data_IF_624639151762
#
_entry.id   IF_624639151762
#
_cell.length_a   1.000
_cell.length_b   1.000
_cell.length_c   1.000
_cell.angle_alpha   90.00
_cell.angle_beta   90.00
_cell.angle_gamma   90.00
#
_symmetry.space_group_name_H-M   'P 1'
#
loop_
_entity.id
_entity.type
_entity.pdbx_description
1 polymer ?
2 non-polymer ?
3 water ?
#
# COMPACT_ATOMS: atom_id res chain seq x y z
N UNK A 1 -0.18 1.58 -18.96
CA UNK A 1 -0.68 2.66 -18.10
C UNK A 1 0.01 3.91 -18.64
N UNK A 2 -0.35 5.16 -18.27
CA UNK A 2 0.23 6.37 -18.86
C UNK A 2 0.65 7.49 -17.89
N UNK A 3 -0.29 7.84 -17.01
CA UNK A 3 -0.23 8.95 -16.09
C UNK A 3 0.90 8.95 -15.10
N UNK A 4 1.66 7.88 -14.87
CA UNK A 4 2.75 8.00 -13.90
C UNK A 4 3.90 8.81 -14.49
N UNK A 5 4.27 8.52 -15.73
CA UNK A 5 5.33 9.19 -16.48
C UNK A 5 5.19 10.70 -16.51
N UNK A 6 3.93 11.10 -16.71
CA UNK A 6 3.54 12.50 -16.67
C UNK A 6 3.89 13.12 -15.33
N UNK A 7 3.29 12.70 -14.21
CA UNK A 7 3.48 13.35 -12.92
C UNK A 7 4.91 13.73 -12.64
N UNK A 8 5.81 12.77 -12.83
CA UNK A 8 7.22 12.96 -12.53
C UNK A 8 7.78 14.23 -13.17
N UNK A 9 7.41 14.42 -14.44
CA UNK A 9 7.85 15.55 -15.22
C UNK A 9 7.24 16.83 -14.66
N UNK A 10 5.98 16.74 -14.24
CA UNK A 10 5.29 17.92 -13.77
C UNK A 10 5.71 18.36 -12.39
N UNK A 11 6.37 17.48 -11.63
CA UNK A 11 6.99 17.86 -10.36
C UNK A 11 8.16 18.75 -10.76
N UNK A 12 8.97 18.48 -11.81
CA UNK A 12 10.10 19.35 -12.23
C UNK A 12 9.72 20.84 -12.31
N UNK A 13 8.71 21.18 -13.13
CA UNK A 13 8.30 22.56 -13.24
C UNK A 13 7.64 23.13 -11.98
N UNK A 14 7.30 22.32 -10.96
CA UNK A 14 6.70 22.72 -9.68
C UNK A 14 7.12 24.03 -9.03
N UNK A 15 8.40 24.36 -9.19
CA UNK A 15 9.01 25.54 -8.62
C UNK A 15 9.88 25.26 -7.40
N UNK A 16 9.28 24.65 -6.36
CA UNK A 16 9.94 24.43 -5.09
C UNK A 16 10.94 23.29 -4.88
N UNK A 17 12.16 23.74 -5.18
CA UNK A 17 13.38 22.99 -4.97
C UNK A 17 13.65 23.42 -3.54
N UNK A 18 13.20 22.66 -2.58
CA UNK A 18 13.25 23.21 -1.26
C UNK A 18 13.76 22.33 -0.12
N UNK A 19 14.17 23.10 0.88
CA UNK A 19 14.58 22.62 2.19
C UNK A 19 13.31 22.03 2.83
N UNK A 20 13.50 21.23 3.86
CA UNK A 20 12.47 20.33 4.31
C UNK A 20 12.82 19.95 5.75
N UNK A 21 12.41 18.81 6.31
CA UNK A 21 12.81 18.46 7.66
C UNK A 21 14.19 17.88 7.75
N UNK A 22 14.51 16.62 7.45
CA UNK A 22 15.87 16.13 7.61
C UNK A 22 16.60 16.37 6.27
N UNK A 23 16.74 17.69 6.20
CA UNK A 23 17.22 18.49 5.10
C UNK A 23 18.51 18.06 4.46
N UNK A 24 18.29 18.41 3.22
CA UNK A 24 19.19 18.32 2.09
C UNK A 24 18.33 19.21 1.17
N UNK A 25 18.02 18.76 -0.05
CA UNK A 25 17.12 19.45 -0.94
C UNK A 25 16.22 18.40 -1.60
N UNK A 26 15.08 18.84 -2.13
CA UNK A 26 14.09 17.98 -2.76
C UNK A 26 13.45 18.87 -3.83
N UNK A 27 12.89 18.32 -4.91
CA UNK A 27 12.03 19.09 -5.82
C UNK A 27 10.69 18.42 -5.46
N UNK A 28 9.58 19.12 -5.19
CA UNK A 28 8.40 18.46 -4.67
C UNK A 28 7.18 19.26 -5.02
N UNK A 29 5.95 18.74 -5.05
CA UNK A 29 4.77 19.49 -5.44
C UNK A 29 3.72 18.97 -4.46
N UNK A 30 2.99 19.86 -3.83
CA UNK A 30 1.90 19.49 -2.88
C UNK A 30 0.54 19.42 -3.56
N UNK A 31 -0.08 18.27 -3.65
CA UNK A 31 -1.41 18.23 -4.18
C UNK A 31 -1.44 17.43 -5.43
N UNK A 32 -1.32 16.11 -5.44
CA UNK A 32 -1.40 15.35 -6.69
C UNK A 32 -2.61 14.41 -6.63
N UNK A 33 -3.05 13.75 -7.70
CA UNK A 33 -4.13 12.77 -7.72
C UNK A 33 -3.94 12.02 -9.04
N UNK A 34 -4.20 10.74 -9.14
CA UNK A 34 -4.07 10.03 -10.42
C UNK A 34 -5.27 9.08 -10.46
N UNK A 35 -5.68 8.39 -11.54
CA UNK A 35 -6.77 7.41 -11.45
C UNK A 35 -6.39 6.22 -12.29
N UNK A 36 -6.58 4.98 -11.84
CA UNK A 36 -6.17 3.77 -12.58
C UNK A 36 -7.36 2.88 -12.84
N UNK A 37 -7.48 2.30 -14.03
CA UNK A 37 -8.57 1.36 -14.29
C UNK A 37 -7.96 0.00 -14.12
N UNK A 38 -8.28 -0.75 -13.08
CA UNK A 38 -7.71 -2.08 -12.96
C UNK A 38 -8.27 -3.05 -13.99
N UNK A 39 -9.40 -2.62 -14.62
CA UNK A 39 -10.09 -3.32 -15.69
C UNK A 39 -9.17 -3.43 -16.89
N UNK A 40 -8.40 -2.36 -17.12
CA UNK A 40 -7.47 -2.39 -18.21
C UNK A 40 -6.08 -2.83 -17.72
N UNK A 41 -6.05 -3.78 -16.79
CA UNK A 41 -4.82 -4.36 -16.33
C UNK A 41 -4.43 -3.96 -14.92
N UNK A 42 -3.45 -4.69 -14.40
CA UNK A 42 -2.99 -4.48 -13.04
C UNK A 42 -1.98 -3.36 -12.98
N UNK A 43 -2.22 -2.15 -12.47
CA UNK A 43 -1.32 -1.04 -12.68
C UNK A 43 0.08 -1.18 -12.10
N UNK A 44 0.50 -2.18 -11.30
CA UNK A 44 1.82 -2.11 -10.65
C UNK A 44 3.03 -2.15 -11.57
N UNK A 45 3.45 -0.91 -11.71
CA UNK A 45 4.56 -0.50 -12.53
C UNK A 45 5.82 -1.14 -11.94
N UNK A 46 6.47 -1.96 -12.78
CA UNK A 46 7.69 -2.69 -12.44
C UNK A 46 8.94 -1.80 -12.52
N UNK A 47 10.08 -2.37 -12.96
CA UNK A 47 11.39 -1.75 -13.10
C UNK A 47 11.91 -1.46 -11.69
N UNK A 48 12.99 -2.26 -11.58
CA UNK A 48 13.66 -2.72 -10.36
C UNK A 48 12.76 -3.96 -10.16
N UNK A 49 13.24 -5.22 -9.99
CA UNK A 49 12.29 -6.32 -9.76
C UNK A 49 11.72 -5.89 -8.42
N UNK A 50 10.52 -5.37 -8.56
CA UNK A 50 9.79 -4.79 -7.47
C UNK A 50 9.79 -5.84 -6.37
N UNK A 51 10.27 -5.53 -5.18
CA UNK A 51 10.17 -6.52 -4.12
C UNK A 51 8.71 -6.47 -3.70
N UNK A 52 7.93 -7.21 -4.48
CA UNK A 52 6.51 -7.22 -4.41
C UNK A 52 6.12 -8.22 -3.34
N UNK A 53 6.67 -9.43 -3.24
CA UNK A 53 6.42 -10.41 -2.15
C UNK A 53 6.38 -9.84 -0.70
N UNK A 54 7.26 -8.87 -0.42
CA UNK A 54 7.28 -8.14 0.84
C UNK A 54 6.26 -7.01 0.86
N UNK A 55 5.76 -6.56 -0.27
CA UNK A 55 4.65 -5.63 -0.30
C UNK A 55 3.33 -6.34 0.00
N UNK A 56 3.21 -7.60 -0.46
CA UNK A 56 2.06 -8.46 -0.29
C UNK A 56 2.00 -8.90 1.15
N UNK A 57 3.16 -9.06 1.79
CA UNK A 57 3.23 -9.53 3.18
C UNK A 57 2.99 -8.49 4.23
N UNK A 58 3.27 -7.25 3.85
CA UNK A 58 3.00 -6.14 4.72
C UNK A 58 1.50 -5.97 4.69
N UNK A 59 0.84 -5.96 3.51
CA UNK A 59 -0.59 -5.79 3.45
C UNK A 59 -1.30 -6.85 4.26
N UNK A 60 -0.94 -8.12 4.18
CA UNK A 60 -1.71 -9.12 4.94
C UNK A 60 -1.58 -8.92 6.44
N UNK A 61 -0.35 -8.59 6.86
CA UNK A 61 0.00 -8.34 8.26
C UNK A 61 -0.81 -7.17 8.78
N UNK A 62 -0.82 -6.09 8.01
CA UNK A 62 -1.64 -4.91 8.22
C UNK A 62 -3.07 -5.34 8.52
N UNK A 63 -3.63 -6.18 7.63
CA UNK A 63 -4.96 -6.73 7.79
C UNK A 63 -5.03 -7.66 8.99
N UNK A 64 -3.95 -8.24 9.56
CA UNK A 64 -4.10 -9.07 10.74
C UNK A 64 -4.22 -8.30 12.08
N UNK A 65 -4.05 -6.97 12.11
CA UNK A 65 -4.10 -6.23 13.37
C UNK A 65 -2.77 -6.32 14.11
N UNK A 66 -1.73 -6.88 13.47
CA UNK A 66 -0.49 -7.02 14.16
C UNK A 66 0.28 -5.72 14.07
N UNK A 67 1.28 -5.77 14.91
CA UNK A 67 2.14 -4.66 15.13
C UNK A 67 3.49 -5.18 15.59
N UNK A 68 3.62 -6.50 15.61
CA UNK A 68 4.88 -7.06 16.02
C UNK A 68 5.46 -7.51 14.72
N UNK A 69 6.71 -7.08 14.56
CA UNK A 69 7.55 -7.29 13.37
C UNK A 69 7.75 -8.76 13.10
N UNK A 70 8.06 -9.62 14.10
CA UNK A 70 8.27 -11.05 13.85
C UNK A 70 7.05 -11.69 13.18
N UNK A 71 5.85 -11.19 13.42
CA UNK A 71 4.68 -11.75 12.78
C UNK A 71 4.77 -11.57 11.28
N UNK A 72 5.26 -10.40 10.87
CA UNK A 72 5.41 -10.07 9.47
C UNK A 72 6.46 -11.07 8.96
N UNK A 73 7.56 -11.30 9.70
CA UNK A 73 8.56 -12.29 9.29
C UNK A 73 7.91 -13.64 9.02
N UNK A 74 7.00 -14.08 9.90
CA UNK A 74 6.29 -15.33 9.71
C UNK A 74 5.53 -15.32 8.37
N UNK A 75 4.84 -14.24 7.97
CA UNK A 75 4.02 -14.27 6.78
C UNK A 75 4.90 -14.31 5.53
N UNK A 76 5.97 -13.52 5.56
CA UNK A 76 6.78 -13.45 4.35
C UNK A 76 7.64 -14.68 4.21
N UNK A 77 8.31 -14.92 5.33
CA UNK A 77 9.39 -15.89 5.44
C UNK A 77 9.07 -17.23 6.08
N UNK A 78 7.84 -17.48 6.53
CA UNK A 78 7.43 -18.73 7.18
C UNK A 78 8.34 -18.96 8.38
N UNK A 79 8.92 -17.88 8.90
CA UNK A 79 9.92 -17.96 9.94
C UNK A 79 9.77 -16.70 10.77
N UNK A 80 9.56 -16.87 12.08
CA UNK A 80 9.55 -15.80 13.05
C UNK A 80 10.91 -15.12 13.23
N UNK A 81 12.04 -15.67 12.75
CA UNK A 81 13.39 -15.14 12.99
C UNK A 81 14.24 -14.88 11.79
N UNK A 82 14.25 -15.72 10.76
CA UNK A 82 15.19 -15.52 9.69
C UNK A 82 14.60 -14.78 8.50
N UNK A 83 15.24 -13.71 8.07
CA UNK A 83 14.74 -12.97 6.93
C UNK A 83 14.52 -11.49 7.25
N UNK A 84 15.17 -10.62 6.51
CA UNK A 84 14.95 -9.20 6.70
C UNK A 84 13.55 -8.94 6.21
N UNK A 85 13.14 -7.72 6.52
CA UNK A 85 11.83 -7.22 6.21
C UNK A 85 11.83 -5.71 6.36
N UNK A 86 10.95 -5.16 5.53
CA UNK A 86 10.65 -3.75 5.34
C UNK A 86 10.55 -2.85 6.57
N UNK A 87 10.19 -3.36 7.76
CA UNK A 87 10.13 -2.50 8.93
C UNK A 87 11.31 -2.73 9.85
N UNK A 88 12.23 -3.64 9.56
CA UNK A 88 13.37 -3.92 10.43
C UNK A 88 14.25 -2.75 10.81
N UNK A 89 14.86 -2.10 9.84
CA UNK A 89 15.68 -0.95 10.13
C UNK A 89 14.65 0.14 10.05
N UNK A 90 13.86 0.25 11.13
CA UNK A 90 12.77 1.23 11.33
C UNK A 90 12.29 0.97 12.77
N UNK A 91 12.22 -0.31 13.09
CA UNK A 91 12.05 -0.78 14.44
C UNK A 91 13.42 -0.58 15.07
N UNK A 92 14.51 -1.21 14.59
CA UNK A 92 15.85 -1.04 15.17
C UNK A 92 16.38 0.36 15.51
N UNK A 93 15.66 1.42 15.17
CA UNK A 93 16.01 2.70 15.68
C UNK A 93 14.71 3.37 16.06
N UNK A 94 13.77 3.91 15.25
CA UNK A 94 12.66 4.71 15.76
C UNK A 94 11.85 4.05 16.84
N UNK A 95 11.46 2.79 16.61
CA UNK A 95 10.71 2.06 17.62
C UNK A 95 11.55 1.73 18.84
N UNK A 96 12.78 1.20 18.73
CA UNK A 96 13.56 0.88 19.91
C UNK A 96 13.91 2.14 20.70
N UNK A 97 13.98 3.29 20.03
CA UNK A 97 14.18 4.60 20.62
C UNK A 97 13.00 5.00 21.46
N UNK A 98 11.84 4.34 21.42
CA UNK A 98 10.74 4.63 22.37
C UNK A 98 10.79 3.69 23.61
N UNK A 99 11.50 2.57 23.48
CA UNK A 99 11.69 1.63 24.60
C UNK A 99 11.27 0.19 24.29
N UNK A 100 10.66 0.09 23.13
CA UNK A 100 10.10 -1.16 22.72
C UNK A 100 11.13 -2.25 22.58
N UNK A 101 10.69 -3.47 22.75
CA UNK A 101 11.64 -4.55 22.60
C UNK A 101 10.97 -5.67 21.86
N UNK A 102 11.93 -6.30 21.19
CA UNK A 102 11.82 -7.51 20.41
C UNK A 102 10.39 -7.88 20.10
N UNK A 103 10.06 -7.03 19.11
CA UNK A 103 8.79 -7.13 18.43
C UNK A 103 7.99 -5.86 18.15
N UNK A 104 7.59 -5.08 19.15
CA UNK A 104 6.65 -4.01 18.91
C UNK A 104 7.15 -2.81 18.17
N UNK A 105 6.26 -2.33 17.30
CA UNK A 105 6.40 -1.08 16.57
C UNK A 105 5.55 0.06 17.16
N UNK A 106 4.59 -0.31 18.04
CA UNK A 106 3.72 0.67 18.67
C UNK A 106 2.39 0.69 17.93
N UNK A 107 1.37 1.49 18.16
CA UNK A 107 0.08 1.33 17.52
C UNK A 107 -0.10 1.69 16.04
N UNK A 108 0.69 0.95 15.26
CA UNK A 108 0.89 1.09 13.83
C UNK A 108 -0.40 0.77 13.08
N UNK A 109 -0.47 1.19 11.81
CA UNK A 109 -1.56 0.88 10.84
C UNK A 109 -2.40 -0.35 11.20
N UNK A 110 -1.87 -1.58 11.20
CA UNK A 110 -2.66 -2.76 11.46
C UNK A 110 -3.60 -2.61 12.65
N UNK A 111 -3.05 -2.23 13.80
CA UNK A 111 -3.90 -1.97 14.95
C UNK A 111 -4.92 -0.87 14.60
N UNK A 112 -4.65 0.34 14.08
CA UNK A 112 -5.73 1.28 13.75
C UNK A 112 -6.66 0.72 12.70
N UNK A 113 -6.39 -0.38 11.99
CA UNK A 113 -7.36 -0.88 11.02
C UNK A 113 -8.33 -1.74 11.78
N UNK A 114 -7.75 -2.54 12.66
CA UNK A 114 -8.49 -3.55 13.36
C UNK A 114 -8.99 -3.08 14.69
N UNK A 115 -8.52 -1.99 15.23
CA UNK A 115 -8.84 -1.56 16.56
C UNK A 115 -8.81 -0.05 16.74
N UNK A 116 -9.41 0.82 15.96
CA UNK A 116 -9.34 2.22 16.31
C UNK A 116 -10.40 2.59 17.35
N UNK A 117 -9.93 2.51 18.58
CA UNK A 117 -10.77 2.86 19.71
C UNK A 117 -11.76 1.74 20.01
N UNK A 118 -11.47 0.54 19.48
CA UNK A 118 -12.32 -0.61 19.63
C UNK A 118 -13.17 -0.80 18.39
N UNK A 119 -13.25 0.14 17.44
CA UNK A 119 -13.93 -0.10 16.18
C UNK A 119 -13.01 -1.01 15.35
N UNK A 120 -13.45 -2.22 15.02
CA UNK A 120 -12.70 -3.06 14.12
C UNK A 120 -13.15 -2.57 12.75
N UNK A 121 -12.46 -1.57 12.22
CA UNK A 121 -12.84 -1.01 10.93
C UNK A 121 -12.49 -1.81 9.66
N UNK A 122 -11.78 -2.96 9.61
CA UNK A 122 -11.69 -3.71 8.35
C UNK A 122 -12.97 -4.49 8.32
N UNK A 123 -13.16 -5.41 9.24
CA UNK A 123 -14.37 -6.21 9.27
C UNK A 123 -15.61 -5.38 9.13
N UNK A 124 -15.77 -4.18 9.67
CA UNK A 124 -17.08 -3.63 9.45
C UNK A 124 -17.27 -2.76 8.20
N UNK A 125 -16.19 -2.39 7.52
CA UNK A 125 -16.31 -1.59 6.31
C UNK A 125 -16.58 -2.57 5.20
N UNK A 126 -16.28 -3.85 5.33
CA UNK A 126 -16.59 -4.75 4.28
C UNK A 126 -18.04 -5.08 4.43
N UNK A 127 -18.69 -4.99 5.59
CA UNK A 127 -20.13 -5.12 5.68
C UNK A 127 -20.82 -3.93 5.00
N UNK A 128 -20.61 -2.61 5.26
CA UNK A 128 -21.30 -1.53 4.51
C UNK A 128 -21.32 -1.77 3.02
N UNK A 129 -20.22 -2.23 2.41
CA UNK A 129 -20.15 -2.56 0.98
C UNK A 129 -21.07 -3.73 0.69
N UNK A 130 -21.07 -4.73 1.57
CA UNK A 130 -21.93 -5.87 1.39
C UNK A 130 -23.41 -5.50 1.57
N UNK A 131 -23.68 -4.42 2.25
CA UNK A 131 -25.00 -4.28 2.74
C UNK A 131 -25.59 -2.95 2.35
N UNK A 132 -25.02 -1.78 2.54
CA UNK A 132 -25.61 -0.55 2.06
C UNK A 132 -24.82 -0.04 0.84
N UNK A 133 -24.43 -0.80 -0.19
CA UNK A 133 -23.33 -0.47 -1.09
C UNK A 133 -23.17 0.99 -1.53
N UNK A 134 -24.27 1.63 -1.96
CA UNK A 134 -24.18 3.00 -2.39
C UNK A 134 -24.23 4.00 -1.22
N UNK A 135 -23.69 3.59 -0.04
CA UNK A 135 -23.45 4.44 1.13
C UNK A 135 -22.20 5.23 0.82
N UNK A 136 -21.99 6.39 1.47
CA UNK A 136 -20.77 7.19 1.29
C UNK A 136 -19.77 7.12 2.46
N UNK A 137 -20.20 6.80 3.69
CA UNK A 137 -19.35 6.71 4.87
C UNK A 137 -18.45 5.47 4.87
N UNK A 138 -17.84 4.93 3.81
CA UNK A 138 -17.16 3.63 3.97
C UNK A 138 -15.67 3.79 3.79
N UNK A 139 -15.22 4.43 4.87
CA UNK A 139 -13.90 5.07 5.07
C UNK A 139 -12.97 4.39 6.09
N UNK A 140 -11.64 4.19 6.01
CA UNK A 140 -10.94 3.72 7.21
C UNK A 140 -9.71 4.59 7.43
N UNK A 141 -9.83 5.42 8.45
CA UNK A 141 -8.81 6.36 8.85
C UNK A 141 -7.80 5.56 9.61
N UNK A 142 -6.53 5.89 9.45
CA UNK A 142 -5.48 5.22 10.20
C UNK A 142 -4.82 6.25 11.12
N UNK A 143 -4.94 7.54 10.83
CA UNK A 143 -4.34 8.55 11.67
C UNK A 143 -5.23 8.64 12.88
N UNK A 144 -4.60 8.36 14.00
CA UNK A 144 -5.25 8.41 15.28
C UNK A 144 -4.53 9.49 16.07
N UNK A 145 -5.01 10.75 16.13
CA UNK A 145 -4.29 11.88 16.73
C UNK A 145 -3.77 11.56 18.12
N UNK A 146 -4.67 10.92 18.85
CA UNK A 146 -4.44 10.61 20.21
C UNK A 146 -3.48 9.45 20.42
N UNK A 147 -3.01 8.74 19.39
CA UNK A 147 -2.07 7.63 19.58
C UNK A 147 -0.87 7.78 18.69
N UNK A 148 -0.72 8.92 18.03
CA UNK A 148 0.46 9.16 17.21
C UNK A 148 1.68 8.96 18.09
N UNK A 149 1.54 9.46 19.34
CA UNK A 149 2.58 9.40 20.33
C UNK A 149 3.21 8.08 20.54
N UNK A 150 2.55 6.95 20.33
CA UNK A 150 3.23 5.71 20.52
C UNK A 150 3.66 4.98 19.22
N UNK A 151 3.74 5.63 18.05
CA UNK A 151 4.04 4.87 16.88
C UNK A 151 5.45 5.17 16.39
N UNK A 152 6.15 4.11 15.93
CA UNK A 152 7.41 4.18 15.19
C UNK A 152 7.49 5.25 14.09
N UNK A 153 6.57 5.19 13.14
CA UNK A 153 6.44 6.11 12.02
C UNK A 153 4.95 6.37 11.94
N UNK A 154 4.45 7.59 12.14
CA UNK A 154 3.03 7.91 11.94
C UNK A 154 2.71 7.57 10.49
N UNK A 155 1.52 7.07 10.11
CA UNK A 155 1.26 6.46 8.81
C UNK A 155 1.53 7.43 7.69
N UNK A 156 2.14 7.11 6.56
CA UNK A 156 2.17 8.09 5.49
C UNK A 156 0.85 7.89 4.74
N UNK A 157 0.37 6.64 4.58
CA UNK A 157 -0.92 6.44 3.95
C UNK A 157 -1.95 6.34 5.10
N UNK A 158 -2.83 7.35 5.22
CA UNK A 158 -3.69 7.46 6.38
C UNK A 158 -5.18 7.33 6.25
N UNK A 159 -5.71 7.35 5.05
CA UNK A 159 -7.12 7.48 4.85
C UNK A 159 -7.51 6.72 3.62
N UNK A 160 -8.80 6.36 3.46
CA UNK A 160 -9.33 5.84 2.18
C UNK A 160 -10.81 5.66 2.19
N UNK A 161 -11.38 5.89 1.02
CA UNK A 161 -12.80 5.93 0.77
C UNK A 161 -13.04 4.84 -0.25
N UNK A 162 -14.12 4.09 -0.16
CA UNK A 162 -14.49 3.12 -1.18
C UNK A 162 -15.76 3.66 -1.78
N UNK A 163 -16.01 3.39 -3.06
CA UNK A 163 -17.19 3.83 -3.80
C UNK A 163 -17.67 2.60 -4.54
N UNK A 164 -18.96 2.32 -4.62
CA UNK A 164 -19.48 1.18 -5.38
C UNK A 164 -20.17 1.71 -6.66
N UNK A 165 -19.63 1.37 -7.88
CA UNK A 165 -20.18 1.79 -9.18
C UNK A 165 -21.51 1.10 -9.50
N UNK A 166 -21.68 0.30 -10.54
CA UNK A 166 -22.85 -0.56 -10.56
C UNK A 166 -22.02 -1.74 -10.97
N UNK A 167 -21.46 -2.32 -9.91
CA UNK A 167 -20.68 -3.53 -10.12
C UNK A 167 -19.18 -3.37 -10.02
N UNK A 168 -18.71 -2.18 -9.71
CA UNK A 168 -17.29 -2.01 -9.48
C UNK A 168 -17.09 -1.41 -8.08
N UNK A 169 -15.89 -1.67 -7.57
CA UNK A 169 -15.50 -1.20 -6.27
C UNK A 169 -14.41 -0.22 -6.56
N UNK A 170 -14.35 0.90 -5.89
CA UNK A 170 -13.30 1.84 -6.20
C UNK A 170 -12.61 2.17 -4.88
N UNK A 171 -11.29 2.41 -4.82
CA UNK A 171 -10.68 2.79 -3.56
C UNK A 171 -9.89 4.06 -3.80
N UNK A 172 -9.76 4.94 -2.82
CA UNK A 172 -8.93 6.14 -2.95
C UNK A 172 -8.15 6.43 -1.66
N UNK A 173 -6.85 6.51 -1.70
CA UNK A 173 -6.07 6.78 -0.51
C UNK A 173 -5.62 8.20 -0.49
N UNK A 174 -5.33 8.66 0.71
CA UNK A 174 -4.67 9.97 0.82
C UNK A 174 -3.32 9.66 1.47
N UNK A 175 -2.23 10.20 0.95
CA UNK A 175 -0.92 9.93 1.51
C UNK A 175 -0.30 11.27 1.83
N UNK A 176 0.20 11.39 3.04
CA UNK A 176 0.79 12.59 3.57
C UNK A 176 2.05 13.03 2.84
N UNK A 177 3.04 12.14 2.70
CA UNK A 177 4.27 12.49 2.00
C UNK A 177 4.57 11.25 1.16
N UNK A 178 5.02 11.43 -0.09
CA UNK A 178 5.36 10.28 -0.90
C UNK A 178 6.72 10.44 -1.51
N UNK A 179 7.46 9.35 -1.65
CA UNK A 179 8.75 9.40 -2.30
C UNK A 179 8.45 8.84 -3.69
N UNK A 180 8.09 9.62 -4.70
CA UNK A 180 7.77 9.03 -6.01
C UNK A 180 8.85 8.13 -6.57
N UNK A 181 10.12 8.48 -6.37
CA UNK A 181 11.29 7.70 -6.80
C UNK A 181 11.11 6.27 -6.26
N UNK A 182 11.07 6.11 -4.93
CA UNK A 182 11.09 4.76 -4.38
C UNK A 182 10.03 4.44 -3.36
N UNK A 183 8.90 5.09 -3.43
CA UNK A 183 7.85 4.85 -2.46
C UNK A 183 6.57 4.44 -3.16
N UNK A 184 6.13 5.43 -3.93
CA UNK A 184 4.87 5.40 -4.64
C UNK A 184 4.70 4.13 -5.41
N UNK A 185 5.66 3.52 -6.12
CA UNK A 185 5.50 2.13 -6.58
C UNK A 185 5.01 1.04 -5.59
N UNK A 186 5.59 0.92 -4.38
CA UNK A 186 5.12 -0.07 -3.39
C UNK A 186 3.69 0.26 -2.97
N UNK A 187 3.26 1.53 -2.97
CA UNK A 187 1.88 1.91 -2.62
C UNK A 187 0.80 1.74 -3.65
N UNK A 188 1.07 1.95 -4.93
CA UNK A 188 0.15 1.68 -6.02
C UNK A 188 -0.27 0.22 -5.82
N UNK A 189 0.72 -0.70 -5.80
CA UNK A 189 0.48 -2.12 -5.64
C UNK A 189 -0.32 -2.42 -4.36
N UNK A 190 0.06 -2.07 -3.11
CA UNK A 190 -0.70 -2.38 -1.89
C UNK A 190 -2.18 -2.10 -1.97
N UNK A 191 -2.68 -0.92 -2.33
CA UNK A 191 -4.13 -0.78 -2.42
C UNK A 191 -4.70 -1.45 -3.66
N UNK A 192 -4.00 -1.60 -4.81
CA UNK A 192 -4.45 -2.35 -5.98
C UNK A 192 -4.84 -3.77 -5.57
N UNK A 193 -3.97 -4.41 -4.76
CA UNK A 193 -4.25 -5.72 -4.19
C UNK A 193 -5.40 -5.49 -3.22
N UNK A 194 -5.45 -4.53 -2.27
CA UNK A 194 -6.64 -4.34 -1.42
C UNK A 194 -7.98 -4.15 -2.16
N UNK A 195 -8.07 -3.52 -3.34
CA UNK A 195 -9.37 -3.45 -4.00
C UNK A 195 -9.62 -4.81 -4.63
N UNK A 196 -8.61 -5.63 -4.88
CA UNK A 196 -8.86 -6.99 -5.35
C UNK A 196 -9.46 -7.92 -4.31
N UNK A 197 -8.81 -7.96 -3.14
CA UNK A 197 -9.24 -8.81 -2.05
C UNK A 197 -10.63 -8.34 -1.67
N UNK A 198 -10.90 -7.04 -1.40
CA UNK A 198 -12.25 -6.68 -1.01
C UNK A 198 -13.31 -6.86 -2.12
N UNK A 199 -13.00 -6.67 -3.41
CA UNK A 199 -13.92 -6.98 -4.48
C UNK A 199 -14.12 -8.46 -4.47
N UNK A 200 -13.20 -9.38 -4.09
CA UNK A 200 -13.53 -10.79 -4.08
C UNK A 200 -14.46 -11.20 -2.90
N UNK A 201 -14.44 -10.45 -1.81
CA UNK A 201 -15.31 -10.73 -0.66
C UNK A 201 -16.68 -10.21 -1.02
N UNK A 202 -16.73 -8.95 -1.49
CA UNK A 202 -18.01 -8.34 -1.85
C UNK A 202 -18.58 -8.82 -3.19
N UNK A 203 -17.78 -9.60 -3.92
CA UNK A 203 -18.05 -10.10 -5.24
C UNK A 203 -18.49 -8.97 -6.18
N UNK A 204 -17.55 -8.07 -6.26
CA UNK A 204 -17.70 -6.96 -7.11
C UNK A 204 -16.48 -7.05 -8.02
N UNK A 205 -16.60 -6.34 -9.14
CA UNK A 205 -15.56 -6.28 -10.15
C UNK A 205 -14.69 -5.17 -9.61
N UNK A 206 -13.42 -5.41 -9.36
CA UNK A 206 -12.50 -4.34 -9.04
C UNK A 206 -12.60 -3.23 -10.11
N UNK A 207 -12.69 -1.99 -9.65
CA UNK A 207 -12.92 -0.87 -10.53
C UNK A 207 -11.76 0.05 -10.62
N UNK A 208 -11.87 1.27 -10.17
CA UNK A 208 -10.80 2.21 -10.41
C UNK A 208 -10.02 2.45 -9.15
N UNK A 209 -8.77 2.90 -9.28
CA UNK A 209 -7.89 3.16 -8.15
C UNK A 209 -7.50 4.61 -8.22
N UNK A 210 -7.77 5.48 -7.24
CA UNK A 210 -7.45 6.91 -7.28
C UNK A 210 -6.54 7.23 -6.15
N UNK A 211 -5.63 8.16 -6.24
CA UNK A 211 -4.65 8.41 -5.18
C UNK A 211 -4.57 9.90 -4.95
N UNK A 212 -4.72 10.36 -3.69
CA UNK A 212 -4.62 11.78 -3.43
C UNK A 212 -3.30 12.03 -2.76
N UNK A 213 -2.58 13.06 -3.17
CA UNK A 213 -1.26 13.28 -2.64
C UNK A 213 -1.16 14.58 -1.87
N UNK A 214 -0.30 14.44 -0.88
CA UNK A 214 0.07 15.58 -0.11
C UNK A 214 1.44 16.02 -0.59
N UNK A 215 2.48 15.86 0.20
CA UNK A 215 3.77 16.26 -0.32
C UNK A 215 4.47 15.17 -1.12
N UNK A 216 4.16 15.20 -2.40
CA UNK A 216 4.79 14.39 -3.45
C UNK A 216 6.18 15.00 -3.73
N UNK A 217 7.19 14.20 -3.48
CA UNK A 217 8.52 14.71 -3.57
C UNK A 217 9.46 13.69 -4.20
N UNK A 218 10.51 14.21 -4.83
CA UNK A 218 11.58 13.45 -5.43
C UNK A 218 12.80 13.98 -4.69
N UNK A 219 13.72 13.14 -4.19
CA UNK A 219 14.85 13.64 -3.39
C UNK A 219 15.95 14.14 -4.31
N UNK A 220 16.77 15.11 -3.91
CA UNK A 220 17.82 15.61 -4.79
C UNK A 220 19.05 14.70 -4.99
N UNK A 221 18.82 13.37 -4.95
CA UNK A 221 19.85 12.35 -5.01
C UNK A 221 20.35 11.80 -6.34
N UNK A 222 20.84 12.70 -7.22
CA UNK A 222 21.36 12.40 -8.56
C UNK A 222 20.25 11.67 -9.38
N UNK A 223 19.21 12.45 -9.69
CA UNK A 223 17.99 11.98 -10.38
C UNK A 223 18.16 11.13 -11.66
N UNK A 224 19.33 11.16 -12.29
CA UNK A 224 19.58 10.42 -13.51
C UNK A 224 19.86 8.97 -13.19
N UNK A 225 18.69 8.35 -13.17
CA UNK A 225 18.43 6.94 -12.98
C UNK A 225 16.92 6.96 -12.79
N UNK A 226 16.33 7.94 -12.06
CA UNK A 226 14.89 8.07 -12.00
C UNK A 226 14.50 8.56 -13.36
N UNK A 227 15.18 9.61 -13.88
CA UNK A 227 14.91 10.13 -15.24
C UNK A 227 14.56 9.07 -16.30
N UNK A 228 15.35 7.99 -16.30
CA UNK A 228 15.22 6.87 -17.21
C UNK A 228 13.82 6.30 -17.39
N UNK A 229 12.96 6.47 -16.40
CA UNK A 229 11.60 5.93 -16.44
C UNK A 229 10.67 6.81 -17.29
N UNK A 230 11.21 7.77 -18.05
CA UNK A 230 10.44 8.62 -18.93
C UNK A 230 10.25 7.97 -20.31
N UNK A 231 9.52 8.62 -21.22
CA UNK A 231 9.41 8.20 -22.62
C UNK A 231 9.02 6.80 -23.08
N UNK A 232 8.83 5.77 -22.23
CA UNK A 232 8.48 4.41 -22.65
C UNK A 232 6.98 4.14 -22.76
N UNK A 233 6.53 3.28 -23.69
CA UNK A 233 5.11 2.92 -23.83
C UNK A 233 4.84 1.52 -23.27
N UNK A 234 4.33 1.30 -22.03
CA UNK A 234 3.74 0.05 -21.60
C UNK A 234 2.67 -0.46 -22.53
N UNK A 235 2.88 -1.73 -22.80
CA UNK A 235 2.14 -2.49 -23.78
C UNK A 235 1.49 -3.74 -23.18
N UNK A 236 2.26 -4.70 -22.65
CA UNK A 236 1.69 -5.94 -22.13
C UNK A 236 1.60 -5.95 -20.60
N UNK A 237 0.43 -5.63 -20.02
CA UNK A 237 0.31 -5.59 -18.57
C UNK A 237 -0.36 -6.75 -17.90
N UNK A 238 0.20 -6.81 -16.70
CA UNK A 238 0.04 -7.87 -15.76
C UNK A 238 -1.38 -8.18 -15.38
N UNK A 239 -1.55 -9.51 -15.37
CA UNK A 239 -2.76 -10.19 -14.96
C UNK A 239 -2.57 -10.28 -13.46
N UNK A 240 -3.67 -10.44 -12.76
CA UNK A 240 -3.67 -10.14 -11.36
C UNK A 240 -4.23 -11.21 -10.44
N UNK A 241 -3.68 -12.44 -10.39
CA UNK A 241 -4.34 -13.57 -9.71
C UNK A 241 -3.97 -14.11 -8.33
N UNK A 242 -4.99 -14.24 -7.46
CA UNK A 242 -4.85 -14.70 -6.07
C UNK A 242 -5.27 -16.15 -5.99
N UNK A 243 -4.64 -16.91 -5.11
CA UNK A 243 -4.92 -18.32 -4.98
C UNK A 243 -4.99 -18.76 -3.53
N UNK A 244 -5.43 -20.01 -3.43
CA UNK A 244 -5.62 -20.74 -2.19
C UNK A 244 -6.99 -20.55 -1.56
N UNK A 245 -7.82 -19.61 -2.03
CA UNK A 245 -9.08 -19.31 -1.36
C UNK A 245 -10.18 -20.26 -1.79
N UNK A 246 -10.84 -20.93 -0.85
CA UNK A 246 -11.73 -22.02 -1.11
C UNK A 246 -12.95 -21.53 -1.83
N UNK A 247 -13.34 -22.24 -2.90
CA UNK A 247 -14.60 -22.03 -3.62
C UNK A 247 -15.80 -21.49 -2.82
N UNK A 248 -16.17 -21.95 -1.61
CA UNK A 248 -17.29 -21.35 -0.86
C UNK A 248 -17.17 -19.84 -0.63
N UNK A 249 -15.93 -19.37 -0.48
CA UNK A 249 -15.48 -18.01 -0.17
C UNK A 249 -16.45 -16.84 -0.27
N UNK A 250 -17.04 -16.55 -1.44
CA UNK A 250 -17.82 -15.34 -1.64
C UNK A 250 -19.18 -15.30 -0.96
N UNK A 251 -19.51 -16.38 -0.27
CA UNK A 251 -20.75 -16.44 0.45
C UNK A 251 -20.46 -16.40 1.96
N UNK A 252 -19.15 -16.53 2.31
CA UNK A 252 -18.81 -16.70 3.71
C UNK A 252 -19.02 -15.41 4.42
N UNK A 253 -19.34 -15.45 5.73
CA UNK A 253 -19.58 -14.22 6.49
C UNK A 253 -18.32 -13.41 6.54
N UNK A 254 -18.36 -12.08 6.42
CA UNK A 254 -17.16 -11.20 6.42
C UNK A 254 -16.05 -11.53 7.39
N UNK A 255 -16.50 -11.87 8.59
CA UNK A 255 -15.56 -12.20 9.62
C UNK A 255 -14.84 -13.55 9.33
N UNK A 256 -15.48 -14.46 8.61
CA UNK A 256 -14.98 -15.76 8.20
C UNK A 256 -14.15 -15.74 6.91
N UNK A 257 -14.42 -14.68 6.12
CA UNK A 257 -13.70 -14.40 4.88
C UNK A 257 -12.31 -13.84 5.15
N UNK A 258 -12.10 -12.92 6.12
CA UNK A 258 -10.73 -12.50 6.43
C UNK A 258 -10.01 -13.70 7.03
N UNK A 259 -10.65 -14.54 7.85
CA UNK A 259 -9.98 -15.67 8.52
C UNK A 259 -9.20 -16.50 7.51
N UNK A 260 -9.90 -16.81 6.43
CA UNK A 260 -9.29 -17.48 5.31
C UNK A 260 -8.26 -16.58 4.63
N UNK A 261 -8.51 -15.30 4.34
CA UNK A 261 -7.55 -14.36 3.74
C UNK A 261 -6.20 -14.51 4.40
N UNK A 262 -6.14 -14.17 5.68
CA UNK A 262 -4.96 -14.24 6.53
C UNK A 262 -4.20 -15.55 6.45
N UNK A 263 -4.82 -16.68 6.06
CA UNK A 263 -4.14 -17.94 5.86
C UNK A 263 -3.28 -17.92 4.60
N UNK A 264 -3.33 -16.90 3.74
CA UNK A 264 -2.55 -16.94 2.51
C UNK A 264 -1.19 -16.26 2.74
N UNK A 265 -0.08 -17.00 2.57
CA UNK A 265 1.27 -16.44 2.65
C UNK A 265 1.55 -15.79 1.28
N UNK A 266 2.59 -15.01 0.92
CA UNK A 266 2.69 -14.31 -0.38
C UNK A 266 2.86 -15.14 -1.66
N UNK A 267 3.13 -16.44 -1.56
CA UNK A 267 3.20 -17.28 -2.74
C UNK A 267 1.87 -17.25 -3.45
N UNK A 268 0.76 -17.11 -2.72
CA UNK A 268 -0.58 -17.15 -3.27
C UNK A 268 -1.04 -16.01 -4.17
N UNK A 269 -0.18 -15.07 -4.48
CA UNK A 269 -0.61 -13.90 -5.22
C UNK A 269 0.41 -13.94 -6.32
N UNK A 270 0.02 -13.94 -7.59
CA UNK A 270 1.01 -14.05 -8.66
C UNK A 270 0.60 -13.29 -9.96
N UNK A 271 1.52 -12.90 -10.88
CA UNK A 271 1.15 -12.15 -12.09
C UNK A 271 1.49 -12.83 -13.46
N UNK A 272 0.61 -12.90 -14.48
CA UNK A 272 0.95 -13.55 -15.74
C UNK A 272 1.61 -12.58 -16.69
N UNK A 273 2.61 -13.13 -17.39
CA UNK A 273 3.47 -12.51 -18.42
C UNK A 273 3.62 -11.00 -18.44
N UNK A 274 4.07 -10.73 -17.22
CA UNK A 274 4.35 -9.45 -16.64
C UNK A 274 5.72 -9.00 -17.13
N UNK A 275 5.58 -7.81 -17.73
CA UNK A 275 6.65 -7.00 -18.33
C UNK A 275 7.97 -7.18 -17.61
N UNK A 276 9.02 -7.57 -18.31
CA UNK A 276 10.29 -7.58 -17.62
C UNK A 276 10.97 -6.27 -17.93
N UNK A 277 11.85 -5.99 -16.99
CA UNK A 277 12.77 -4.87 -16.94
C UNK A 277 13.81 -5.32 -15.94
N UNK A 278 15.08 -4.97 -16.06
CA UNK A 278 16.07 -5.26 -15.04
C UNK A 278 15.98 -4.56 -13.66
N UNK A 279 16.72 -5.05 -12.64
CA UNK A 279 16.91 -4.40 -11.34
C UNK A 279 18.29 -3.80 -11.03
N UNK A 280 18.33 -2.45 -10.92
CA UNK A 280 19.53 -1.72 -10.52
C UNK A 280 19.36 -1.61 -8.98
N UNK A 281 20.05 -0.69 -8.26
CA UNK A 281 19.96 -0.55 -6.81
C UNK A 281 20.00 0.92 -6.37
N UNK A 282 20.12 1.17 -5.07
CA UNK A 282 20.09 2.53 -4.53
C UNK A 282 18.76 2.78 -3.83
N UNK A 283 18.78 3.14 -2.54
CA UNK A 283 17.58 3.27 -1.74
C UNK A 283 17.87 4.26 -0.60
N UNK A 284 16.86 4.70 0.15
CA UNK A 284 17.04 5.58 1.30
C UNK A 284 15.79 5.30 2.14
N UNK A 285 15.95 5.06 3.44
CA UNK A 285 14.86 4.66 4.32
C UNK A 285 13.79 5.66 4.80
N UNK A 286 12.55 5.28 4.46
CA UNK A 286 11.33 5.98 4.86
C UNK A 286 10.77 5.02 5.91
X LIG B 1 7.52 12.09 7.11
X LIG B 1 8.98 12.20 7.80
X LIG B 1 7.76 12.17 5.64
X LIG B 1 6.80 13.26 7.68
X LIG B 1 7.12 10.76 7.60
#
# INVERSE_FOLDING_TARGET
MKQYQDLIKDIFENGYETDDRTGTGTIALFGSKLRWDLTKGFPAVTTKKLAWKACIAELIWFLSGSTNVNDLRLIQHDSLIQGKTVWDENYENQAKDLGYHSGELGPIYGKQWRDFGGVDQIIEVIDRIKKLPNDRRQIVSAWNPAELKYMALPPCHMFYQFNVRNGYLDLQWYQRSVDVFLGLPFNIASYATLVHIVAKMCNLIPGDLIFSGGNTHIYMNHVEQCKEILRREPKELCELVISGLPYKFRYLSTKEQLKYVLKLRPKDFVLNNYVSHPPIKGKMAV
PO4 P O1 O2 O3 O4
#
